data_IF_832218656005
#
_entry.id   IF_832218656005
#
_cell.length_a   1.000
_cell.length_b   1.000
_cell.length_c   1.000
_cell.angle_alpha   90.00
_cell.angle_beta   90.00
_cell.angle_gamma   90.00
#
_symmetry.space_group_name_H-M   'P 1'
#
loop_
_entity.id
_entity.type
_entity.pdbx_description
1 polymer ?
#
# COMPACT_ATOMS: atom_id res chain seq x y z
N UNK A 1 -12.79 -4.57 6.43
CA UNK A 1 -13.74 -4.61 7.87
C UNK A 1 -15.45 -4.77 6.91
N UNK A 2 -15.94 -3.26 6.25
CA UNK A 2 -17.33 -3.46 6.02
C UNK A 2 -17.45 -4.65 4.42
N UNK A 3 -16.60 -5.09 4.08
CA UNK A 3 -16.46 -6.04 2.95
C UNK A 3 -16.97 -7.09 4.20
N UNK A 4 -16.34 -7.88 4.64
CA UNK A 4 -16.02 -8.74 5.67
C UNK A 4 -17.17 -9.71 6.35
N UNK A 5 -18.26 -8.20 7.05
CA UNK A 5 -19.28 -8.10 7.64
C UNK A 5 -20.23 -8.82 6.26
N UNK A 6 -20.22 -7.94 5.23
CA UNK A 6 -20.85 -8.48 3.72
C UNK A 6 -20.74 -9.86 3.63
N UNK A 7 -19.56 -10.08 3.53
CA UNK A 7 -19.23 -11.60 3.27
C UNK A 7 -19.89 -12.81 4.29
N UNK A 8 -19.59 -11.97 5.70
CA UNK A 8 -20.00 -12.91 6.58
C UNK A 8 -21.86 -13.39 6.94
N UNK A 9 -22.34 -12.33 6.33
CA UNK A 9 -23.88 -12.14 5.90
C UNK A 9 -24.16 -13.27 4.77
N UNK A 10 -23.52 -12.85 3.90
CA UNK A 10 -23.98 -14.00 3.20
C UNK A 10 -23.60 -15.36 3.11
N UNK A 11 -22.64 -15.57 3.56
CA UNK A 11 -21.86 -16.67 3.56
C UNK A 11 -21.87 -18.01 5.25
N UNK A 12 -22.55 -16.78 6.09
CA UNK A 12 -22.95 -17.28 7.26
C UNK A 12 -21.53 -17.58 8.11
N UNK A 13 -19.99 -17.36 7.48
CA UNK A 13 -19.17 -17.43 8.38
C UNK A 13 -18.29 -16.21 9.47
N UNK A 14 -17.76 -16.38 10.28
CA UNK A 14 -16.68 -15.74 11.15
C UNK A 14 -16.22 -14.53 10.58
N UNK A 15 -17.18 -13.50 11.23
CA UNK A 15 -16.84 -11.83 10.05
C UNK A 15 -14.88 -11.53 10.14
N UNK A 16 -14.57 -12.62 11.37
CA UNK A 16 -12.99 -11.94 12.01
C UNK A 16 -12.30 -13.11 11.40
N UNK A 17 -12.52 -13.86 10.96
CA UNK A 17 -12.00 -15.45 10.11
C UNK A 17 -11.93 -14.74 8.96
N UNK A 18 -13.08 -14.20 8.17
CA UNK A 18 -12.97 -13.70 6.57
C UNK A 18 -11.92 -12.60 6.64
N UNK A 19 -11.51 -11.93 7.69
CA UNK A 19 -10.96 -10.85 7.61
C UNK A 19 -9.43 -10.86 8.04
N UNK A 20 -9.30 -12.10 8.87
CA UNK A 20 -8.03 -13.01 8.94
C UNK A 20 -7.45 -13.14 7.76
N UNK A 21 -8.00 -14.07 6.95
CA UNK A 21 -7.92 -14.43 5.63
C UNK A 21 -7.37 -13.50 4.50
N UNK A 22 -8.34 -12.60 4.60
CA UNK A 22 -8.13 -11.45 3.40
C UNK A 22 -6.60 -10.42 3.80
N UNK A 23 -6.67 -10.46 4.85
CA UNK A 23 -5.31 -9.56 5.81
C UNK A 23 -3.78 -10.80 4.72
N UNK A 24 -3.87 -11.72 5.32
CA UNK A 24 -2.96 -12.34 5.06
C UNK A 24 -2.70 -12.43 3.40
N UNK A 25 -3.82 -12.76 2.61
CA UNK A 25 -3.64 -12.65 0.86
C UNK A 25 -2.96 -11.35 1.08
N UNK A 26 -3.39 -10.26 1.63
CA UNK A 26 -2.74 -9.22 1.22
C UNK A 26 -1.78 -8.35 1.63
N UNK A 27 -0.96 -9.41 2.36
CA UNK A 27 0.64 -9.28 2.95
C UNK A 27 1.14 -10.15 2.18
N UNK A 28 0.75 -11.50 1.72
CA UNK A 28 1.60 -12.34 0.72
C UNK A 28 1.27 -11.83 -0.78
N UNK A 29 0.44 -10.81 -1.26
CA UNK A 29 0.32 -10.64 -2.10
C UNK A 29 1.27 -8.97 -2.51
N UNK A 30 1.31 -8.52 -1.39
CA UNK A 30 2.74 -7.40 -0.79
C UNK A 30 3.91 -8.08 -1.27
N UNK A 31 3.85 -8.79 -1.08
CA UNK A 31 5.39 -9.59 -1.04
C UNK A 31 5.86 -10.14 -2.25
N UNK A 32 4.60 -10.36 -3.70
CA UNK A 32 5.20 -11.05 -4.56
C UNK A 32 4.94 -9.35 -4.68
N UNK A 33 4.26 -8.61 -5.01
CA UNK A 33 4.01 -7.65 -6.01
C UNK A 33 5.94 -6.70 -5.85
N UNK A 34 6.87 -6.92 -4.47
CA UNK A 34 8.21 -6.63 -4.18
C UNK A 34 9.38 -7.39 -5.15
N UNK A 35 8.72 -8.62 -5.12
CA UNK A 35 9.39 -9.33 -5.90
C UNK A 35 9.14 -9.31 -7.27
N UNK A 36 8.26 -8.81 -7.64
CA UNK A 36 8.73 -8.74 -9.32
C UNK A 36 8.86 -7.12 -9.53
N UNK A 37 8.71 -5.83 -8.89
CA UNK A 37 9.11 -5.06 -8.90
C UNK A 37 10.61 -5.16 -8.65
N UNK A 38 11.36 -5.84 -7.94
CA UNK A 38 12.59 -6.17 -8.03
C UNK A 38 13.17 -6.56 -9.01
N UNK A 39 12.18 -7.38 -9.74
CA UNK A 39 12.60 -8.67 -10.60
C UNK A 39 14.02 -9.68 -10.04
N UNK A 40 13.72 -10.22 -8.92
CA UNK A 40 14.59 -11.22 -8.33
C UNK A 40 14.22 -11.16 -6.80
N UNK A 41 15.47 -12.24 -6.30
CA UNK A 41 15.23 -12.77 -5.07
C UNK A 41 15.32 -10.86 -3.65
N UNK A 42 14.51 -10.74 -3.06
CA UNK A 42 14.55 -9.71 -2.05
C UNK A 42 15.62 -9.39 -1.31
N UNK A 43 16.57 -8.46 -1.23
CA UNK A 43 17.87 -8.61 -0.67
C UNK A 43 17.83 -8.04 0.56
N UNK A 44 16.54 -8.32 1.51
CA UNK A 44 16.68 -7.86 2.70
C UNK A 44 15.78 -9.53 3.60
N UNK A 45 16.03 -9.45 4.98
CA UNK A 45 15.53 -10.33 5.81
C UNK A 45 13.87 -10.94 5.82
N UNK A 46 13.25 -11.98 5.45
CA UNK A 46 11.45 -11.90 5.66
C UNK A 46 11.39 -11.09 7.01
N UNK A 47 12.47 -10.58 8.07
CA UNK A 47 11.77 -10.16 9.30
C UNK A 47 11.67 -8.30 9.17
N UNK A 48 12.55 -8.34 7.80
CA UNK A 48 12.74 -6.30 7.70
C UNK A 48 11.61 -6.94 7.40
N UNK A 49 11.02 -7.39 6.08
CA UNK A 49 9.77 -7.52 5.68
C UNK A 49 8.70 -7.42 6.39
N UNK A 50 8.62 -8.21 7.29
CA UNK A 50 7.37 -8.15 7.87
C UNK A 50 6.88 -6.47 8.77
N UNK A 51 8.23 -6.35 9.53
CA UNK A 51 8.07 -4.51 10.45
C UNK A 51 8.08 -3.85 9.37
N UNK A 52 8.83 -3.37 7.85
CA UNK A 52 8.55 -3.04 7.22
C UNK A 52 6.59 -2.57 6.58
N UNK A 53 6.08 -4.16 6.51
CA UNK A 53 5.05 -3.87 5.98
C UNK A 53 3.73 -3.29 7.25
N UNK A 54 4.08 -4.00 8.63
CA UNK A 54 3.49 -3.31 9.45
C UNK A 54 3.55 -1.84 9.63
N UNK A 55 4.75 -1.01 9.53
CA UNK A 55 5.00 0.23 9.70
C UNK A 55 4.36 0.74 8.46
N UNK A 56 4.17 0.29 7.11
CA UNK A 56 3.60 0.92 6.20
C UNK A 56 1.90 1.14 6.09
N UNK A 57 1.41 -0.29 7.06
CA UNK A 57 0.33 -0.03 7.53
C UNK A 57 -0.11 0.98 8.16
N UNK A 58 0.65 0.97 9.57
CA UNK A 58 -0.04 1.81 10.29
C UNK A 58 0.17 3.53 9.99
N UNK A 59 1.35 3.59 8.77
CA UNK A 59 1.30 4.76 8.25
C UNK A 59 0.60 5.23 7.12
N UNK A 60 -0.15 4.24 6.79
CA UNK A 60 -0.74 4.22 5.41
C UNK A 60 -2.14 5.49 5.09
N UNK A 61 -3.22 5.32 6.23
CA UNK A 61 -3.92 6.71 6.63
C UNK A 61 -2.95 7.93 6.59
N UNK A 62 -2.33 8.33 7.46
CA UNK A 62 -1.24 9.31 7.45
C UNK A 62 -1.03 10.14 6.78
N UNK A 63 -0.24 8.71 5.39
CA UNK A 63 0.29 8.93 4.57
C UNK A 63 -0.89 9.27 3.27
N UNK A 64 -2.06 8.81 3.54
CA UNK A 64 -2.83 9.18 2.45
C UNK A 64 -3.67 11.00 2.69
N UNK A 65 -3.78 10.88 4.08
CA UNK A 65 -4.17 12.29 4.57
C UNK A 65 -3.50 13.03 4.01
N UNK A 66 -1.90 12.70 4.43
CA UNK A 66 -1.21 14.03 4.12
C UNK A 66 -0.85 14.22 2.14
N UNK A 67 -0.88 13.09 1.44
CA UNK A 67 -1.29 13.18 -0.07
C UNK A 67 -1.91 14.10 -0.44
N UNK A 68 -3.61 13.79 0.42
CA UNK A 68 -4.41 14.63 0.01
C UNK A 68 -4.06 16.54 0.28
N UNK A 69 -3.60 16.41 1.19
CA UNK A 69 -3.42 17.36 2.00
C UNK A 69 -1.98 19.02 0.93
N UNK A 70 -0.74 17.95 0.58
CA UNK A 70 0.06 18.11 0.17
C UNK A 70 0.73 17.00 -0.92
N UNK A 71 0.25 17.06 -2.26
CA UNK A 71 0.18 16.49 -3.74
C UNK A 71 1.33 15.97 -4.34
N UNK A 72 1.86 17.07 -3.80
CA UNK A 72 3.65 17.46 -4.49
C UNK A 72 4.63 16.44 -3.96
N UNK A 73 4.89 15.32 -4.37
CA UNK A 73 6.00 14.40 -4.35
C UNK A 73 7.64 14.65 -4.82
N UNK A 74 8.87 15.31 -3.79
CA UNK A 74 9.74 15.10 -4.03
C UNK A 74 10.39 13.88 -4.03
N UNK A 75 10.84 13.78 -5.25
CA UNK A 75 12.06 12.59 -5.21
C UNK A 75 13.17 12.88 -6.04
N UNK A 76 13.97 12.61 -5.30
CA UNK A 76 16.27 12.59 -6.03
C UNK A 76 15.57 14.35 -6.19
N UNK A 77 16.04 14.88 -7.48
CA UNK A 77 16.18 15.96 -7.94
C UNK A 77 14.71 16.68 -8.92
N UNK A 78 13.77 16.22 -8.96
CA UNK A 78 12.10 16.93 -9.32
C UNK A 78 11.00 16.63 -7.92
N UNK A 79 10.49 17.51 -8.93
CA UNK A 79 9.02 17.26 -7.58
C UNK A 79 8.37 16.54 -9.12
N UNK A 80 7.16 15.69 -8.43
CA UNK A 80 6.21 15.24 -9.38
C UNK A 80 5.24 15.42 -8.55
N UNK A 81 3.94 15.51 -9.36
CA UNK A 81 2.48 15.75 -8.62
C UNK A 81 1.50 14.56 -8.91
N UNK A 82 1.21 13.46 -8.58
CA UNK A 82 0.12 12.81 -9.04
C UNK A 82 -1.34 13.21 -9.61
N UNK A 83 -1.26 12.53 -10.55
CA UNK A 83 -2.57 12.98 -11.69
C UNK A 83 -4.04 12.02 -11.13
N UNK A 84 -4.67 12.55 -11.45
CA UNK A 84 -5.98 11.65 -12.10
C UNK A 84 -5.66 10.67 -12.32
N UNK A 85 -5.90 9.14 -12.37
CA UNK A 85 -5.43 8.21 -12.67
C UNK A 85 -4.28 7.31 -12.86
N UNK A 86 -3.44 8.02 -11.34
CA UNK A 86 -2.30 7.64 -11.29
C UNK A 86 -1.20 7.85 -12.20
N UNK A 87 -0.70 8.83 -12.75
CA UNK A 87 0.13 9.22 -13.82
C UNK A 87 1.20 10.67 -12.70
N UNK A 88 2.23 10.15 -12.44
CA UNK A 88 2.81 10.88 -12.04
C UNK A 88 3.09 11.85 -13.04
N UNK A 89 3.24 13.31 -12.85
CA UNK A 89 3.74 14.56 -13.81
C UNK A 89 4.65 15.04 -12.84
N UNK A 90 5.99 15.49 -13.29
CA UNK A 90 6.84 16.12 -13.25
C UNK A 90 6.75 17.82 -13.49
N UNK A 91 6.47 18.56 -12.12
CA UNK A 91 5.93 20.04 -11.71
C UNK A 91 7.49 20.58 -12.05
N UNK A 92 8.22 21.24 -13.33
CA UNK A 92 8.84 22.06 -13.71
C UNK A 92 8.57 23.58 -12.78
N UNK A 93 9.33 23.59 -11.82
CA UNK A 93 9.35 24.91 -11.33
C UNK A 93 10.03 26.00 -12.42
N UNK A 94 9.32 26.94 -12.27
CA UNK A 94 9.36 28.20 -13.73
C UNK A 94 10.64 28.99 -12.78
N UNK A 95 11.59 28.83 -13.72
CA UNK A 95 12.80 30.30 -13.05
C UNK A 95 11.82 31.52 -12.95
#
# INVERSE_FOLDING_TARGET
>A
VLAAWAVSFLVQCDPFAVYLVHLLLWFLLDYVLLCIVQNGSIPFSKTDFVVAWMLRECCALILFIRALWEPDIKWRTGTFKLMWGGVAQEVKTKL
#
